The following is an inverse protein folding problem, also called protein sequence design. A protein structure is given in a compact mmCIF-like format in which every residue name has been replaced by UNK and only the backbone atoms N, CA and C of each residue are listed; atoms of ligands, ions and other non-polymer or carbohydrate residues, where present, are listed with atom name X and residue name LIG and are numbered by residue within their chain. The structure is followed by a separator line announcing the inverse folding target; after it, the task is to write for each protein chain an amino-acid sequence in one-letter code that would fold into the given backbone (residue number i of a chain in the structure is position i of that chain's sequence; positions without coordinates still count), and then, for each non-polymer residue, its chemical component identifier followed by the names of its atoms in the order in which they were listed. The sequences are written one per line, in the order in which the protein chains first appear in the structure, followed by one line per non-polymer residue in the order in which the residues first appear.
data_IF_122798082946
#
_entry.id   IF_122798082946
#
_cell.length_a   1.000
_cell.length_b   1.000
_cell.length_c   1.000
_cell.angle_alpha   90.00
_cell.angle_beta   90.00
_cell.angle_gamma   90.00
#
_symmetry.space_group_name_H-M   'P 1'
#
loop_
_entity.id
_entity.type
_entity.pdbx_description
1 polymer ?
#
# COMPACT_ATOMS: atom_id res chain seq x y z
N UNK A 1 2.72 -13.11 17.26
CA UNK A 1 3.40 -13.40 15.78
C UNK A 1 2.91 -12.45 15.18
N UNK A 2 2.96 -12.48 14.05
CA UNK A 2 2.21 -11.67 13.19
C UNK A 2 2.30 -12.03 12.31
N UNK A 3 0.92 -12.37 11.76
CA UNK A 3 0.50 -13.04 10.72
C UNK A 3 0.82 -12.62 9.38
N UNK A 4 1.25 -13.60 8.49
CA UNK A 4 1.67 -13.19 7.32
C UNK A 4 0.18 -13.23 6.56
N UNK A 5 0.02 -12.24 5.40
CA UNK A 5 -0.65 -12.07 4.27
C UNK A 5 0.14 -12.25 2.87
N UNK A 6 -0.81 -12.51 2.01
CA UNK A 6 -0.22 -12.62 0.72
C UNK A 6 -0.99 -11.36 0.03
N UNK A 7 -0.63 -10.56 -0.33
CA UNK A 7 -1.83 -9.78 -1.34
C UNK A 7 -1.58 -9.94 -3.06
N UNK A 8 -2.14 -11.06 -3.80
CA UNK A 8 -2.45 -10.77 -5.20
C UNK A 8 -2.96 -10.05 -5.82
N UNK A 9 -1.89 -9.02 -6.39
CA UNK A 9 -2.71 -8.37 -7.74
C UNK A 9 -2.36 -8.87 -9.11
N UNK A 10 -3.46 -9.01 -10.17
CA UNK A 10 -2.73 -9.27 -11.28
C UNK A 10 -1.87 -8.37 -12.20
N UNK A 11 -1.43 -6.81 -11.82
CA UNK A 11 -1.22 -5.72 -12.53
C UNK A 11 0.68 -5.83 -11.52
N UNK A 12 0.46 -5.85 -10.14
CA UNK A 12 1.71 -6.30 -9.15
C UNK A 12 1.97 -7.01 -8.31
N UNK A 13 1.05 -8.81 -8.74
CA UNK A 13 1.99 -9.56 -8.62
C UNK A 13 1.53 -10.36 -7.28
N UNK A 14 2.45 -10.92 -6.71
CA UNK A 14 2.48 -11.34 -5.29
C UNK A 14 3.37 -10.19 -4.08
N UNK A 15 2.25 -9.46 -2.92
CA UNK A 15 3.04 -8.83 -2.42
C UNK A 15 2.53 -9.23 -0.60
N UNK A 16 3.95 -9.82 0.20
CA UNK A 16 3.72 -9.94 1.60
C UNK A 16 2.95 -8.79 1.87
N UNK A 17 2.49 -9.09 2.93
CA UNK A 17 1.88 -7.93 4.02
C UNK A 17 1.92 -8.76 5.31
N UNK A 18 3.02 -8.22 6.35
CA UNK A 18 2.98 -8.26 7.81
C UNK A 18 1.83 -7.59 8.66
N UNK A 19 0.88 -7.95 9.64
CA UNK A 19 0.30 -6.90 10.36
C UNK A 19 1.18 -6.93 11.49
N UNK A 20 1.53 -5.50 12.06
CA UNK A 20 2.39 -5.22 12.90
C UNK A 20 1.54 -3.76 13.62
N UNK A 21 1.50 -3.52 14.80
CA UNK A 21 0.36 -3.43 15.81
C UNK A 21 -0.59 -2.26 15.06
N UNK A 22 -1.52 -3.65 14.31
CA UNK A 22 -2.51 -3.06 13.77
C UNK A 22 -2.21 -2.46 12.30
N UNK A 23 -1.31 -2.10 11.85
CA UNK A 23 -0.95 -1.41 10.85
C UNK A 23 -0.05 -2.36 9.86
N UNK A 24 -0.83 -2.07 8.28
CA UNK A 24 -0.04 -2.99 7.16
C UNK A 24 1.62 -2.96 7.16
N UNK A 25 2.31 -4.05 7.17
CA UNK A 25 3.82 -3.49 6.43
C UNK A 25 4.28 -4.44 5.20
N UNK A 26 4.46 -3.80 4.27
CA UNK A 26 4.81 -4.37 3.11
C UNK A 26 6.30 -4.73 2.89
N UNK A 27 6.34 -6.34 2.21
CA UNK A 27 7.78 -6.57 2.18
C UNK A 27 8.32 -5.55 0.62
N UNK A 28 9.51 -5.10 1.35
CA UNK A 28 10.61 -4.25 -0.17
C UNK A 28 10.33 -4.94 -0.84
N UNK A 29 10.97 -5.92 -1.48
CA UNK A 29 11.40 -6.47 -2.01
C UNK A 29 10.42 -6.93 -2.83
N UNK A 30 8.89 -7.57 -2.57
CA UNK A 30 8.11 -8.02 -3.58
C UNK A 30 7.71 -6.52 -4.05
N UNK A 31 7.62 -5.37 -3.15
CA UNK A 31 6.74 -4.21 -3.97
C UNK A 31 8.07 -4.01 -4.76
N UNK A 32 9.32 -3.66 -5.22
CA UNK A 32 10.31 -3.56 -5.92
C UNK A 32 10.36 -4.71 -7.09
N UNK A 33 10.11 -5.79 -6.55
CA UNK A 33 9.74 -6.52 -7.99
C UNK A 33 8.60 -6.42 -8.88
N UNK A 34 7.11 -5.70 -8.21
CA UNK A 34 6.19 -5.43 -8.59
C UNK A 34 6.39 -4.10 -9.62
N UNK A 35 7.27 -3.16 -9.40
CA UNK A 35 7.43 -1.97 -9.81
C UNK A 35 8.36 -2.17 -10.97
N UNK A 36 9.09 -3.36 -11.22
CA UNK A 36 10.36 -3.46 -11.66
C UNK A 36 11.73 -3.32 -11.26
N UNK A 37 11.99 -2.29 -10.36
CA UNK A 37 12.62 -1.71 -9.51
C UNK A 37 13.96 -2.87 -8.98
N UNK A 38 15.25 -2.80 -9.72
CA UNK A 38 16.08 -3.72 -9.64
C UNK A 38 16.91 -3.26 -8.35
N UNK A 39 17.35 -2.13 -8.24
CA UNK A 39 18.05 -1.52 -7.12
C UNK A 39 17.34 -1.65 -5.55
N UNK A 40 16.77 -2.55 -4.84
CA UNK A 40 15.92 -2.67 -3.69
C UNK A 40 17.13 -1.56 -2.56
N UNK A 41 18.74 -1.31 -2.55
CA UNK A 41 19.25 -0.55 -1.54
C UNK A 41 19.04 0.70 -1.91
N UNK A 42 19.21 1.66 -3.14
CA UNK A 42 18.77 2.56 -3.47
C UNK A 42 17.42 2.91 -3.28
N UNK A 43 16.68 2.49 -3.07
CA UNK A 43 14.86 2.31 -3.11
C UNK A 43 15.19 2.47 -1.09
N UNK A 44 15.58 2.15 -0.79
CA UNK A 44 15.68 1.85 1.29
C UNK A 44 16.01 3.43 1.67
N UNK A 45 17.64 3.60 0.77
CA UNK A 45 17.95 4.95 1.12
C UNK A 45 17.06 6.02 1.43
N UNK A 46 16.30 6.39 0.26
CA UNK A 46 15.25 7.42 0.28
C UNK A 46 13.55 7.33 0.99
N UNK A 47 13.65 6.23 1.83
CA UNK A 47 12.62 6.03 2.84
C UNK A 47 12.66 6.21 4.19
N UNK A 48 11.70 6.87 4.84
CA UNK A 48 12.07 7.12 5.87
C UNK A 48 12.51 6.17 6.94
N UNK A 49 12.95 6.02 8.11
CA UNK A 49 13.64 5.32 8.63
C UNK A 49 12.54 4.58 9.40
N UNK A 50 12.14 5.87 10.17
CA UNK A 50 10.56 5.15 10.73
C UNK A 50 9.60 4.46 10.56
N UNK A 51 9.56 3.71 9.42
CA UNK A 51 8.59 3.03 8.70
C UNK A 51 9.05 2.23 7.81
N UNK A 52 10.36 1.73 8.33
CA UNK A 52 11.02 0.04 7.82
C UNK A 52 11.60 -0.53 9.22
N UNK A 53 10.74 -1.98 9.07
CA UNK A 53 11.26 -2.83 9.88
C UNK A 53 11.82 -3.92 9.11
N UNK A 54 12.50 -4.25 10.07
CA UNK A 54 13.80 -5.52 9.45
C UNK A 54 12.91 -6.69 10.42
N UNK A 55 12.21 -7.89 9.60
CA UNK A 55 11.50 -8.86 10.32
C UNK A 55 12.34 -10.33 9.34
N UNK A 56 12.25 -11.60 10.43
CA UNK A 56 12.24 -12.62 9.85
C UNK A 56 11.05 -13.33 9.46
N UNK A 57 11.48 -13.67 8.31
CA UNK A 57 9.88 -14.52 7.28
C UNK A 57 11.01 -15.34 6.69
N UNK A 58 9.56 -16.65 7.46
CA UNK A 58 10.14 -17.65 6.41
C UNK A 58 9.84 -18.06 4.90
N UNK A 59 10.60 -18.40 4.56
CA UNK A 59 10.65 -18.32 2.88
C UNK A 59 11.38 -19.80 2.27
N UNK A 60 10.65 -19.84 0.84
CA UNK A 60 11.33 -21.74 0.38
C UNK A 60 12.72 -21.85 0.73
N UNK A 61 13.96 -20.41 0.99
CA UNK A 61 15.06 -20.92 1.00
C UNK A 61 15.53 -20.65 2.78
N UNK A 62 13.98 -21.00 3.26
CA UNK A 62 14.09 -20.69 5.07
C UNK A 62 13.90 -19.48 5.34
N UNK A 63 14.39 -19.67 7.15
CA UNK A 63 14.24 -18.07 6.96
C UNK A 63 15.34 -17.07 7.28
N UNK A 64 14.64 -16.30 6.87
CA UNK A 64 15.60 -14.99 6.29
C UNK A 64 15.04 -13.75 6.55
N UNK A 65 16.06 -12.64 7.13
CA UNK A 65 15.87 -11.32 7.21
C UNK A 65 15.18 -10.24 6.36
N UNK A 66 13.96 -9.97 6.05
CA UNK A 66 13.56 -9.36 5.20
C UNK A 66 12.91 -7.88 5.62
N UNK A 67 13.31 -6.72 4.76
CA UNK A 67 12.85 -5.36 4.84
C UNK A 67 10.97 -5.63 4.45
N UNK A 68 10.68 -4.74 5.64
CA UNK A 68 9.06 -4.29 5.32
C UNK A 68 9.01 -3.03 5.40
N UNK A 69 7.99 -2.47 4.73
CA UNK A 69 7.72 -0.86 4.86
C UNK A 69 6.31 -0.43 4.84
N UNK A 70 6.33 0.85 5.99
CA UNK A 70 4.95 1.07 6.14
C UNK A 70 3.82 1.75 4.38
N UNK A 71 2.54 2.07 4.11
CA UNK A 71 2.22 2.33 4.17
C UNK A 71 2.15 3.74 3.08
N UNK A 72 3.07 4.70 4.02
CA UNK A 72 3.76 5.99 4.00
C UNK A 72 4.96 5.79 2.83
N UNK A 73 5.53 4.50 2.93
CA UNK A 73 7.19 4.28 2.58
C UNK A 73 6.77 3.33 0.95
N UNK A 74 5.63 2.56 1.26
CA UNK A 74 4.94 2.44 -0.40
C UNK A 74 4.51 3.40 -1.14
N UNK A 75 3.47 4.50 -0.50
CA UNK A 75 3.49 5.27 -1.77
C UNK A 75 4.38 6.02 -2.35
N UNK A 76 5.42 6.75 -1.46
CA UNK A 76 6.85 7.31 -2.02
C UNK A 76 7.45 6.03 -2.89
N UNK A 77 7.47 5.06 -2.55
CA UNK A 77 8.19 3.87 -3.76
C UNK A 77 7.06 3.93 -5.28
N UNK A 78 5.75 3.96 -4.96
CA UNK A 78 4.79 4.23 -6.37
C UNK A 78 5.04 5.37 -7.03
N UNK A 79 5.18 6.54 -6.44
CA UNK A 79 5.31 8.03 -6.82
C UNK A 79 6.00 8.01 -7.60
N UNK A 80 7.21 7.34 -7.37
CA UNK A 80 8.58 7.87 -8.01
C UNK A 80 9.12 7.02 -9.07
N UNK A 81 7.98 5.77 -9.05
CA UNK A 81 7.99 5.12 -10.21
C UNK A 81 8.04 4.65 -11.46
N UNK A 82 8.65 4.71 -12.78
CA UNK A 82 8.78 4.78 -13.45
C UNK A 82 8.07 3.52 -15.22
N UNK A 83 7.59 2.54 -13.96
CA UNK A 83 6.44 1.95 -14.52
C UNK A 83 4.87 2.38 -15.11
N UNK A 84 4.55 1.89 -16.13
CA UNK A 84 3.21 2.70 -16.06
C UNK A 84 2.17 2.42 -15.49
N UNK A 85 1.58 0.70 -14.96
CA UNK A 85 0.90 0.85 -14.31
C UNK A 85 1.09 1.84 -12.70
N UNK A 86 1.81 2.10 -11.87
CA UNK A 86 2.16 2.64 -11.15
C UNK A 86 1.90 4.30 -11.49
N UNK A 87 2.56 4.84 -12.89
CA UNK A 87 2.00 6.22 -13.13
C UNK A 87 0.89 6.28 -13.38
N UNK A 88 -0.25 5.16 -13.74
CA UNK A 88 -1.79 4.96 -13.94
C UNK A 88 -2.94 5.19 -12.09
N UNK A 89 -1.34 4.91 -11.49
CA UNK A 89 -2.29 4.68 -10.04
C UNK A 89 -1.75 6.08 -9.53
N UNK A 90 -0.38 6.66 -9.47
CA UNK A 90 -0.08 7.94 -9.18
C UNK A 90 -1.36 8.99 -9.49
N UNK A 91 -1.31 8.82 -10.98
CA UNK A 91 -2.15 9.86 -12.45
C UNK A 91 -3.95 9.60 -11.24
N UNK A 92 -4.22 8.39 -11.56
CA UNK A 92 -5.38 8.53 -10.30
C UNK A 92 -6.15 8.98 -8.85
N UNK A 93 -4.75 9.09 -8.44
CA UNK A 93 -4.41 9.57 -7.21
C UNK A 93 -4.37 11.21 -7.24
N UNK A 94 -3.52 11.62 -8.11
CA UNK A 94 -3.19 13.10 -8.08
C UNK A 94 -4.74 13.90 -9.03
N UNK A 95 -4.95 13.20 -9.30
CA UNK A 95 -6.17 13.56 -10.88
C UNK A 95 -7.31 13.33 -9.91
N UNK A 96 -7.53 12.68 -9.27
CA UNK A 96 -9.20 12.23 -8.99
C UNK A 96 -9.25 12.27 -7.54
N UNK A 97 -8.21 11.20 -6.57
CA UNK A 97 -8.95 11.01 -5.34
C UNK A 97 -8.38 12.50 -4.39
N UNK A 98 -7.21 12.85 -4.90
CA UNK A 98 -6.67 14.45 -3.64
C UNK A 98 -7.30 15.11 -3.88
N UNK A 99 -7.87 15.33 -5.22
CA UNK A 99 -9.02 16.50 -5.69
C UNK A 99 -9.82 16.64 -4.88
N UNK A 100 -10.73 15.31 -4.97
CA UNK A 100 -12.07 14.92 -4.43
C UNK A 100 -11.73 14.84 -2.73
N UNK A 101 -10.81 14.49 -2.39
CA UNK A 101 -10.68 15.07 -0.69
C UNK A 101 -10.60 16.61 -0.76
N UNK A 102 -9.56 17.28 -1.36
CA UNK A 102 -9.69 18.75 -1.39
C UNK A 102 -10.84 19.33 -1.23
N UNK A 103 -11.89 19.40 -2.17
CA UNK A 103 -12.99 19.71 -2.51
C UNK A 103 -14.09 19.24 -1.68
N UNK A 104 -14.52 18.34 -0.80
CA UNK A 104 -14.98 17.66 -0.70
C UNK A 104 -15.15 16.73 0.70
N UNK A 105 -14.06 16.86 1.08
CA UNK A 105 -13.03 16.13 2.61
C UNK A 105 -13.16 14.72 2.43
N UNK A 106 -13.79 14.00 1.24
CA UNK A 106 -13.91 12.98 1.07
C UNK A 106 -13.28 12.17 -0.31
N UNK A 107 -13.14 10.92 -0.71
CA UNK A 107 -13.25 9.91 -1.62
C UNK A 107 -14.42 8.62 -1.06
N UNK A 108 -15.02 8.52 -1.90
CA UNK A 108 -15.88 7.06 -2.35
C UNK A 108 -15.94 6.85 -3.38
N UNK A 109 -16.09 5.48 -3.48
CA UNK A 109 -16.32 4.44 -4.52
C UNK A 109 -17.93 4.59 -5.06
N UNK A 110 -17.69 4.22 -6.22
CA UNK A 110 -20.05 4.20 -6.16
C UNK A 110 -20.27 3.20 -5.62
N UNK A 111 -19.71 1.92 -5.34
CA UNK A 111 -20.29 1.26 -4.18
C UNK A 111 -20.43 1.61 -3.28
N UNK A 112 -19.74 2.26 -2.48
CA UNK A 112 -19.61 3.34 -1.24
C UNK A 112 -20.55 4.12 -1.28
N UNK A 113 -21.00 5.01 -2.37
CA UNK A 113 -21.87 5.84 -2.58
C UNK A 113 -23.54 5.26 -2.33
N UNK A 114 -23.77 4.35 -3.00
CA UNK A 114 -24.70 3.36 -3.15
C UNK A 114 -24.91 2.92 -1.66
N UNK A 115 -24.25 2.22 -1.22
CA UNK A 115 -24.84 2.09 0.53
C UNK A 115 -24.92 3.05 0.90
N UNK A 116 -24.27 4.19 1.05
CA UNK A 116 -24.37 5.16 1.76
C UNK A 116 -25.99 5.83 1.65
N UNK A 117 -26.42 5.93 0.40
CA UNK A 117 -27.66 6.69 -0.08
C UNK A 117 -28.91 5.43 0.31
N UNK A 118 -28.71 4.02 0.03
CA UNK A 118 -29.36 3.19 0.17
C UNK A 118 -29.48 2.73 2.28
N UNK A 119 -28.44 3.13 2.52
CA UNK A 119 -28.47 3.00 4.63
C UNK A 119 -27.73 4.19 4.97
N UNK A 120 -28.57 4.88 5.38
CA UNK A 120 -27.63 6.24 6.40
C UNK A 120 -26.89 5.91 7.29
N UNK A 121 -27.23 4.43 8.09
CA UNK A 121 -26.63 4.18 9.38
C UNK A 121 -25.06 3.76 9.04
N UNK A 122 -25.13 3.47 7.83
CA UNK A 122 -23.59 3.18 7.34
C UNK A 122 -22.94 3.95 7.06
N UNK A 123 -23.48 5.42 6.52
CA UNK A 123 -22.63 6.90 6.32
C UNK A 123 -22.24 6.91 7.51
N UNK A 124 -23.02 7.05 8.70
CA UNK A 124 -22.33 7.49 10.25
C UNK A 124 -21.52 6.65 10.73
N UNK A 125 -21.67 5.40 10.45
CA UNK A 125 -20.40 4.29 10.99
C UNK A 125 -18.77 4.43 9.87
N UNK A 126 -19.32 5.18 8.97
CA UNK A 126 -17.81 5.18 7.86
C UNK A 126 -17.19 6.46 8.45
N UNK A 127 -17.74 7.38 8.74
CA UNK A 127 -17.74 8.70 9.27
C UNK A 127 -16.86 8.88 10.74
N UNK A 128 -17.52 7.92 11.57
CA UNK A 128 -17.43 8.25 13.16
C UNK A 128 -16.00 6.84 13.30
N UNK A 129 -15.35 5.97 12.47
CA UNK A 129 -14.88 5.26 12.54
C UNK A 129 -13.07 5.78 12.39
#
# INVERSE_FOLDING_TARGET
MNELQIFNSPEFGDIRIVMVESEPMFCLSDVCRALEITNVGNVKQRLSEKGIRTMDTLTKGGNQKLLYINEANLYKTIFQSRKESAQRFTDWVTDEVLPSIRKHGAYMTEQVIEKALTSPDFLIRLATQ
#
